data_IF_312307577021
#
_entry.id   IF_312307577021
#
_cell.length_a   1.000
_cell.length_b   1.000
_cell.length_c   1.000
_cell.angle_alpha   90.00
_cell.angle_beta   90.00
_cell.angle_gamma   90.00
#
_symmetry.space_group_name_H-M   'P 1'
#
loop_
_entity.id
_entity.type
_entity.pdbx_description
1 polymer ?
#
# COMPACT_ATOMS: atom_id res chain seq x y z
N UNK A 1 29.32 9.93 -4.83
CA UNK A 1 28.29 8.87 -5.49
C UNK A 1 27.67 9.01 -6.04
N UNK A 2 27.90 8.39 -7.43
CA UNK A 2 26.99 8.36 -9.03
C UNK A 2 26.01 6.94 -9.15
N UNK A 3 25.63 6.65 -7.98
CA UNK A 3 24.49 5.54 -8.19
C UNK A 3 23.71 6.10 -8.61
N UNK A 4 22.88 5.55 -10.03
CA UNK A 4 21.76 6.19 -10.24
C UNK A 4 20.59 4.96 -9.08
N UNK A 5 20.14 5.41 -8.49
CA UNK A 5 18.82 4.34 -7.70
C UNK A 5 17.44 4.57 -8.24
N UNK A 6 17.06 3.85 -8.39
CA UNK A 6 15.61 3.43 -8.85
C UNK A 6 14.67 2.55 -7.74
N UNK A 7 13.96 3.50 -7.21
CA UNK A 7 13.33 2.82 -6.08
C UNK A 7 12.66 2.00 -6.52
N UNK A 8 12.77 0.49 -6.22
CA UNK A 8 11.60 -0.58 -6.34
C UNK A 8 11.25 -0.98 -5.20
N UNK A 9 9.62 -0.94 -5.19
CA UNK A 9 8.38 -1.84 -4.52
C UNK A 9 9.05 -3.09 -4.10
N UNK A 10 9.29 -3.34 -4.98
CA UNK A 10 9.97 -5.21 -4.55
C UNK A 10 11.39 -5.52 -3.94
N UNK A 11 11.98 -4.66 -3.65
CA UNK A 11 13.30 -4.84 -3.21
C UNK A 11 13.59 -4.17 -1.70
N UNK A 12 14.21 -4.82 -1.25
CA UNK A 12 14.60 -4.16 0.08
C UNK A 12 16.38 -3.10 -0.08
N UNK A 13 15.93 -2.50 0.25
CA UNK A 13 17.08 -1.13 0.64
C UNK A 13 18.84 -2.06 0.30
N UNK A 14 18.92 -3.01 0.51
CA UNK A 14 20.64 -4.23 0.98
C UNK A 14 19.72 -5.08 -0.44
N UNK A 15 19.35 -5.22 -1.21
CA UNK A 15 18.64 -5.71 -2.33
C UNK A 15 18.63 -4.59 -3.56
N UNK A 16 18.16 -2.98 -3.74
CA UNK A 16 18.93 -2.09 -4.27
C UNK A 16 20.04 -1.97 -4.47
N UNK A 17 20.65 -1.69 -2.95
CA UNK A 17 22.04 -1.31 -3.46
C UNK A 17 22.76 -2.43 -3.82
N UNK A 18 22.51 -3.71 -4.05
CA UNK A 18 22.89 -5.16 -4.63
C UNK A 18 23.50 -5.17 -6.04
N UNK A 19 21.97 -4.56 -7.02
CA UNK A 19 21.60 -4.28 -8.01
C UNK A 19 22.26 -3.01 -8.90
N UNK A 20 21.99 -2.28 -7.78
CA UNK A 20 23.11 -0.85 -8.26
C UNK A 20 23.99 -1.30 -8.09
N UNK A 21 25.04 -1.75 -7.54
CA UNK A 21 26.45 -2.00 -7.22
C UNK A 21 27.02 -2.89 -8.33
N UNK A 22 26.17 -4.08 -8.31
CA UNK A 22 26.75 -4.76 -9.44
C UNK A 22 26.37 -4.46 -11.27
N UNK A 23 25.61 -3.42 -10.99
CA UNK A 23 25.28 -2.76 -12.78
C UNK A 23 26.46 -1.67 -12.93
N UNK A 24 26.77 -0.89 -11.30
CA UNK A 24 27.60 0.37 -11.74
C UNK A 24 29.42 -0.76 -11.95
N UNK A 25 29.64 -1.88 -11.46
CA UNK A 25 30.65 -2.26 -11.52
C UNK A 25 30.99 -2.85 -13.15
N UNK A 26 29.72 -3.06 -13.62
CA UNK A 26 30.00 -3.87 -15.18
C UNK A 26 30.16 -2.04 -16.14
N UNK A 27 29.68 -1.07 -15.74
CA UNK A 27 29.46 0.07 -16.46
C UNK A 27 31.25 1.09 -15.76
N UNK A 28 31.61 0.61 -15.37
CA UNK A 28 33.53 1.21 -14.30
C UNK A 28 33.15 2.32 -13.65
N UNK A 29 31.90 2.48 -13.39
CA UNK A 29 31.28 3.40 -12.50
C UNK A 29 31.71 3.92 -11.31
N UNK A 30 32.40 2.89 -10.47
CA UNK A 30 32.72 2.54 -9.29
C UNK A 30 34.23 2.80 -8.99
N UNK A 31 34.25 3.75 -7.75
CA UNK A 31 35.76 3.94 -7.25
C UNK A 31 35.75 3.12 -5.97
N UNK A 32 37.09 3.18 -5.58
CA UNK A 32 37.10 2.10 -4.20
C UNK A 32 36.15 2.75 -2.88
N UNK A 33 36.20 3.87 -2.85
CA UNK A 33 35.77 4.50 -1.42
C UNK A 33 34.04 3.91 -1.78
N UNK A 34 33.14 4.52 -2.79
CA UNK A 34 32.13 3.75 -3.42
C UNK A 34 31.98 1.88 -2.98
N UNK A 35 33.03 1.44 -3.21
CA UNK A 35 33.77 -0.22 -3.01
C UNK A 35 33.36 -0.79 -1.96
N UNK A 36 33.90 -0.03 -1.19
CA UNK A 36 34.04 -0.37 0.54
C UNK A 36 32.77 0.21 1.18
N UNK A 37 31.87 1.07 0.70
CA UNK A 37 30.63 2.15 1.47
C UNK A 37 29.83 0.78 0.98
N UNK A 38 29.56 0.12 -0.29
CA UNK A 38 28.79 -0.75 -0.94
C UNK A 38 28.77 -2.35 0.00
N UNK A 39 30.58 -2.33 -0.15
CA UNK A 39 30.83 -3.60 0.72
C UNK A 39 30.05 -3.74 2.56
N UNK A 40 30.56 -2.78 2.80
CA UNK A 40 30.32 -2.33 4.34
C UNK A 40 28.59 -2.49 4.55
N UNK A 41 27.67 -1.89 3.69
CA UNK A 41 26.37 -1.93 4.10
C UNK A 41 25.41 -3.74 3.71
N UNK A 42 26.18 -4.37 2.29
CA UNK A 42 26.44 -5.25 1.95
C UNK A 42 26.52 -6.74 2.97
N UNK A 43 26.96 -6.38 4.23
CA UNK A 43 27.88 -7.18 4.86
C UNK A 43 26.69 -6.93 6.18
N UNK A 44 25.88 -6.10 6.59
CA UNK A 44 24.86 -6.50 7.60
C UNK A 44 23.59 -6.66 7.34
N UNK A 45 23.25 -7.34 8.30
CA UNK A 45 22.16 -7.96 8.60
C UNK A 45 21.21 -7.23 8.50
N UNK A 46 20.36 -7.90 7.64
CA UNK A 46 19.13 -7.25 7.01
C UNK A 46 17.99 -7.04 9.02
N UNK A 47 17.47 -5.76 8.77
CA UNK A 47 17.34 -5.49 10.18
C UNK A 47 16.27 -6.12 10.54
N UNK A 48 14.99 -6.78 11.76
CA UNK A 48 14.07 -7.46 12.38
C UNK A 48 13.26 -6.13 12.38
N UNK A 49 12.81 -5.36 12.42
CA UNK A 49 11.71 -4.08 11.95
C UNK A 49 12.24 -2.16 10.43
N UNK A 50 11.63 -2.33 10.06
CA UNK A 50 11.34 -0.82 9.92
C UNK A 50 10.41 0.00 10.73
N UNK A 51 10.94 0.15 11.60
CA UNK A 51 10.46 1.40 12.47
C UNK A 51 9.56 2.25 12.06
N UNK A 52 9.02 2.53 11.65
CA UNK A 52 7.33 3.87 11.45
C UNK A 52 7.53 4.18 13.15
N UNK A 53 8.40 4.97 13.60
CA UNK A 53 8.46 5.75 14.80
C UNK A 53 8.58 7.23 14.45
N UNK A 54 7.82 8.04 13.17
CA UNK A 54 7.37 8.65 13.09
C UNK A 54 5.80 9.51 13.35
N UNK A 55 5.47 9.25 14.68
CA UNK A 55 4.35 10.33 15.29
C UNK A 55 4.75 11.59 14.88
N UNK A 56 4.84 12.19 13.44
CA UNK A 56 4.33 13.51 13.54
C UNK A 56 2.76 13.88 13.43
N UNK A 57 2.74 13.56 14.86
CA UNK A 57 1.14 14.37 15.46
C UNK A 57 1.16 14.71 16.89
N UNK A 58 1.62 15.90 16.89
CA UNK A 58 1.74 16.81 18.06
C UNK A 58 2.91 16.76 19.15
N UNK A 59 4.36 16.82 18.42
CA UNK A 59 5.06 17.01 19.47
C UNK A 59 5.92 17.81 18.94
N UNK A 60 6.00 19.29 18.13
CA UNK A 60 7.14 20.26 18.86
C UNK A 60 7.00 20.24 20.64
N UNK A 61 7.57 19.48 20.22
CA UNK A 61 8.36 19.40 21.90
C UNK A 61 9.77 20.30 21.59
N UNK A 62 9.72 21.33 21.00
CA UNK A 62 10.82 22.79 21.86
C UNK A 62 12.01 21.85 22.67
N UNK A 63 13.23 21.18 22.04
CA UNK A 63 14.21 21.00 23.11
C UNK A 63 14.55 22.42 23.70
N UNK A 64 14.34 22.44 24.48
CA UNK A 64 15.07 24.17 25.62
C UNK A 64 16.20 24.44 24.43
N UNK A 65 16.87 24.15 23.92
CA UNK A 65 18.11 25.01 23.24
C UNK A 65 17.85 25.33 21.92
N UNK A 66 16.37 25.38 21.21
CA UNK A 66 15.91 26.18 20.39
C UNK A 66 16.42 25.28 18.67
N UNK A 67 16.90 24.04 18.69
CA UNK A 67 17.25 23.53 17.67
C UNK A 67 16.12 22.21 17.20
N UNK A 68 15.80 22.89 16.07
CA UNK A 68 15.00 21.65 15.09
C UNK A 68 16.03 20.40 14.62
N UNK A 69 15.95 19.47 15.64
CA UNK A 69 16.33 18.63 14.98
C UNK A 69 15.63 17.61 13.68
N UNK A 70 16.36 17.76 12.82
CA UNK A 70 15.75 16.82 12.17
C UNK A 70 16.80 16.04 12.13
N UNK A 71 15.87 14.54 12.51
CA UNK A 71 16.86 13.25 12.59
C UNK A 71 16.70 13.25 11.03
N UNK A 72 18.23 13.65 10.15
CA UNK A 72 18.14 13.06 9.05
C UNK A 72 18.36 11.94 8.51
N UNK A 73 17.17 11.19 8.23
CA UNK A 73 16.60 9.61 7.97
C UNK A 73 18.22 9.04 7.34
N UNK A 74 18.38 7.74 7.68
CA UNK A 74 19.47 7.34 6.82
C UNK A 74 19.07 7.24 5.75
N UNK A 75 20.02 6.74 4.65
CA UNK A 75 19.79 6.89 3.06
C UNK A 75 18.47 5.30 3.09
N UNK A 76 18.79 4.36 3.81
CA UNK A 76 18.22 2.99 4.34
C UNK A 76 16.61 3.51 4.89
N UNK A 77 16.45 4.19 5.54
CA UNK A 77 15.33 4.92 6.55
C UNK A 77 14.49 5.41 5.17
N UNK A 78 15.16 6.19 4.45
CA UNK A 78 14.41 7.30 3.45
C UNK A 78 14.18 6.58 2.41
N UNK A 79 14.37 5.00 2.25
CA UNK A 79 14.39 4.15 1.31
C UNK A 79 12.87 3.49 1.26
N UNK A 80 13.06 3.12 2.36
CA UNK A 80 12.09 2.12 3.25
C UNK A 80 10.89 3.19 2.93
N UNK A 81 11.05 4.36 3.53
CA UNK A 81 9.79 5.58 3.80
C UNK A 81 9.55 5.68 2.32
N UNK A 82 10.11 6.17 1.67
CA UNK A 82 9.56 6.54 -0.02
C UNK A 82 9.03 5.13 -0.58
N UNK A 83 8.96 3.90 -0.27
CA UNK A 83 8.40 2.59 -0.81
C UNK A 83 7.35 2.47 0.04
N UNK A 84 6.66 2.93 1.38
CA UNK A 84 6.17 2.21 2.06
C UNK A 84 4.57 3.97 1.97
N UNK A 85 5.39 5.09 1.75
CA UNK A 85 4.75 5.86 1.07
C UNK A 85 4.32 6.10 -0.67
N UNK A 86 4.83 5.22 -1.48
CA UNK A 86 5.00 5.03 -2.66
C UNK A 86 3.87 3.83 -2.50
N UNK A 87 3.16 3.02 -1.91
CA UNK A 87 2.47 1.52 -1.60
C UNK A 87 1.18 2.14 -1.41
N UNK A 88 0.85 3.20 -0.23
CA UNK A 88 -0.28 4.01 0.41
C UNK A 88 -1.27 4.40 -1.12
N UNK A 89 0.08 4.95 -1.93
CA UNK A 89 -0.64 5.84 -2.76
C UNK A 89 -1.00 5.01 -3.75
N UNK A 90 -0.59 3.68 -4.05
CA UNK A 90 -0.82 2.98 -4.71
C UNK A 90 -2.34 1.74 -4.25
N UNK A 91 -2.23 2.14 -3.12
CA UNK A 91 -3.31 1.15 -2.32
C UNK A 91 -4.92 2.21 -2.97
N UNK A 92 -4.98 3.57 -2.19
CA UNK A 92 -5.67 4.87 -2.39
C UNK A 92 -5.90 4.78 -3.99
N UNK A 93 -5.15 4.59 -4.98
CA UNK A 93 -5.51 4.64 -6.38
C UNK A 93 -6.02 3.45 -6.92
N UNK A 94 -5.55 2.62 -6.49
CA UNK A 94 -6.84 1.55 -6.59
C UNK A 94 -8.11 1.74 -5.54
N UNK A 95 -7.89 1.88 -4.48
CA UNK A 95 -9.39 1.61 -4.00
C UNK A 95 -10.68 3.21 -4.57
N UNK A 96 -9.81 3.91 -5.00
CA UNK A 96 -11.04 5.34 -5.84
C UNK A 96 -11.36 4.76 -7.25
N UNK A 97 -10.37 3.38 -7.85
CA UNK A 97 -10.46 3.11 -9.26
C UNK A 97 -12.06 2.08 -8.80
N UNK A 98 -11.68 1.40 -7.96
CA UNK A 98 -12.66 0.42 -7.65
C UNK A 98 -13.91 0.93 -6.96
N UNK A 99 -13.86 1.95 -6.64
CA UNK A 99 -15.42 2.98 -6.03
C UNK A 99 -15.84 3.30 -6.98
N UNK A 100 -14.83 4.15 -8.37
CA UNK A 100 -15.61 4.56 -9.80
C UNK A 100 -16.08 3.17 -10.56
N UNK A 101 -15.49 2.10 -10.98
CA UNK A 101 -16.03 1.45 -11.40
C UNK A 101 -16.91 0.57 -10.64
N UNK A 102 -17.41 0.60 -9.13
CA UNK A 102 -18.43 0.29 -8.37
C UNK A 102 -19.66 1.23 -8.76
N UNK A 103 -19.33 2.52 -8.65
CA UNK A 103 -20.61 3.27 -8.90
C UNK A 103 -20.65 3.45 -10.40
N UNK A 104 -20.08 2.84 -11.55
CA UNK A 104 -20.88 2.43 -12.57
C UNK A 104 -21.44 1.27 -13.19
N UNK A 105 -21.32 -0.03 -12.01
CA UNK A 105 -21.89 -0.96 -12.19
C UNK A 105 -23.39 -0.59 -11.42
N UNK A 106 -23.24 0.23 -10.22
CA UNK A 106 -24.46 0.72 -9.97
C UNK A 106 -25.73 1.23 -10.89
N UNK A 107 -25.01 1.94 -11.92
CA UNK A 107 -25.93 2.45 -12.91
C UNK A 107 -26.05 1.38 -13.97
N UNK A 108 -25.38 0.34 -14.24
CA UNK A 108 -26.35 -0.33 -14.63
C UNK A 108 -27.58 -1.23 -14.75
N UNK A 109 -26.63 -1.30 -13.12
CA UNK A 109 -28.47 -2.24 -12.35
C UNK A 109 -29.32 -1.70 -12.14
N UNK A 110 -30.39 -0.83 -13.28
CA UNK A 110 -31.27 -0.08 -13.59
C UNK A 110 -32.70 -0.64 -13.17
N UNK A 111 -32.17 -1.62 -12.47
CA UNK A 111 -34.32 -2.50 -12.24
C UNK A 111 -33.72 -3.07 -10.39
N UNK A 112 -33.01 -2.41 -10.29
CA UNK A 112 -33.05 -1.98 -8.58
C UNK A 112 -33.31 -0.43 -8.15
N UNK A 113 -34.31 -0.39 -6.86
CA UNK A 113 -34.72 1.27 -6.60
C UNK A 113 -33.79 1.91 -6.31
N UNK A 114 -34.13 3.32 -7.37
CA UNK A 114 -32.72 4.35 -7.38
C UNK A 114 -32.32 4.47 -5.65
N UNK A 115 -33.31 4.36 -4.47
CA UNK A 115 -33.37 4.89 -3.29
C UNK A 115 -32.38 3.99 -2.48
N UNK A 116 -32.40 2.32 -2.84
CA UNK A 116 -31.39 1.69 -2.15
C UNK A 116 -29.80 1.52 -2.62
N UNK A 117 -30.28 1.96 -4.29
CA UNK A 117 -28.70 1.64 -4.90
C UNK A 117 -27.12 3.06 -3.90
N UNK A 118 -27.90 4.14 -3.40
CA UNK A 118 -26.90 5.32 -2.58
C UNK A 118 -26.49 4.62 -1.60
N UNK A 119 -27.57 3.42 -0.98
CA UNK A 119 -26.65 2.52 0.40
C UNK A 119 -25.93 1.68 0.50
N UNK A 120 -25.85 0.94 -1.13
CA UNK A 120 -25.29 -0.41 -1.39
C UNK A 120 -23.45 0.32 -1.43
N UNK A 121 -22.80 -0.37 -0.31
CA UNK A 121 -21.26 -0.16 -1.10
C UNK A 121 -20.42 -1.70 -1.26
N UNK A 122 -19.23 -2.15 -1.33
CA UNK A 122 -18.73 -3.24 -1.66
C UNK A 122 -17.47 -3.09 -0.45
N UNK A 123 -17.21 -4.63 -0.18
CA UNK A 123 -16.08 -4.72 1.00
C UNK A 123 -15.11 -5.59 0.59
N UNK A 124 -13.83 -5.97 0.58
CA UNK A 124 -12.75 -6.63 -0.53
C UNK A 124 -12.09 -7.84 1.04
N UNK A 125 -12.15 -8.68 0.89
CA UNK A 125 -11.54 -9.25 1.90
C UNK A 125 -10.05 -9.98 1.75
N UNK A 126 -9.07 -10.77 2.34
CA UNK A 126 -7.96 -11.20 2.06
C UNK A 126 -7.21 -12.13 0.72
N UNK A 127 -8.42 -12.72 0.28
CA UNK A 127 -8.23 -13.41 -1.35
C UNK A 127 -8.87 -12.53 -2.14
N UNK A 128 -9.01 -11.29 -1.98
CA UNK A 128 -9.74 -10.48 -3.08
C UNK A 128 -11.41 -10.76 -3.53
N UNK A 129 -12.22 -11.38 -2.03
CA UNK A 129 -13.52 -11.32 -2.88
C UNK A 129 -14.20 -10.53 -2.56
N UNK A 130 -14.84 -9.68 -3.33
CA UNK A 130 -16.11 -8.36 -3.39
C UNK A 130 -16.93 -8.73 -3.31
N UNK A 131 -17.48 -8.16 -2.34
CA UNK A 131 -18.87 -8.92 -1.71
C UNK A 131 -19.63 -7.40 -1.45
N UNK A 132 -20.96 -7.72 -1.80
CA UNK A 132 -21.79 -6.09 -1.73
C UNK A 132 -21.94 -5.94 -0.35
N UNK A 133 -22.01 -4.83 -0.01
CA UNK A 133 -22.46 -4.65 1.44
C UNK A 133 -23.40 -3.63 2.25
N UNK A 134 -24.55 -3.10 2.42
CA UNK A 134 -25.48 -2.32 2.67
C UNK A 134 -25.68 -1.70 4.17
N UNK A 135 -25.56 -0.66 4.25
CA UNK A 135 -25.30 -0.06 5.15
C UNK A 135 -25.97 0.45 6.54
N UNK A 136 -27.55 0.29 5.83
CA UNK A 136 -28.75 0.60 6.99
C UNK A 136 -29.55 -0.72 6.82
N UNK A 137 -29.35 -1.71 5.80
CA UNK A 137 -30.43 -2.57 6.13
C UNK A 137 -29.29 -4.15 5.48
N UNK A 138 -29.62 -5.26 5.80
CA UNK A 138 -29.02 -6.74 5.41
C UNK A 138 -29.72 -6.41 4.29
N UNK A 139 -28.94 -7.12 2.72
CA UNK A 139 -29.57 -7.57 1.64
C UNK A 139 -29.88 -8.46 1.81
N UNK A 140 -31.68 -8.39 0.99
CA UNK A 140 -32.39 -9.65 0.46
C UNK A 140 -31.50 -10.50 -0.14
N UNK A 141 -31.60 -11.65 0.51
CA UNK A 141 -30.50 -12.82 -0.09
C UNK A 141 -30.48 -13.15 -1.69
N UNK A 142 -31.67 -12.86 -2.51
CA UNK A 142 -31.66 -12.72 -3.59
C UNK A 142 -31.08 -11.55 -4.26
N UNK A 143 -31.45 -10.84 -3.52
CA UNK A 143 -30.20 -9.50 -4.32
C UNK A 143 -28.65 -9.36 -4.03
N UNK A 144 -28.61 -10.13 -3.21
CA UNK A 144 -27.41 -10.02 -2.79
C UNK A 144 -26.17 -11.14 -3.56
N UNK A 145 -26.86 -12.15 -3.86
CA UNK A 145 -26.68 -13.23 -5.02
C UNK A 145 -26.91 -12.34 -6.69
N UNK A 146 -27.53 -11.74 -6.71
CA UNK A 146 -27.62 -10.55 -8.41
C UNK A 146 -26.19 -10.33 -8.16
N UNK A 147 -25.91 -9.26 -7.12
CA UNK A 147 -25.22 -8.26 -7.01
C UNK A 147 -24.11 -8.70 -7.03
N UNK A 148 -23.51 -10.75 -6.35
CA UNK A 148 -22.37 -10.85 -6.65
C UNK A 148 -22.16 -11.77 -7.83
N UNK A 149 -23.04 -12.10 -8.60
CA UNK A 149 -23.05 -12.96 -9.95
C UNK A 149 -22.36 -11.97 -11.09
N UNK A 150 -23.14 -10.15 -10.83
CA UNK A 150 -22.41 -9.27 -11.26
C UNK A 150 -20.91 -9.36 -11.16
N UNK A 151 -20.74 -8.79 -10.27
CA UNK A 151 -19.39 -8.80 -9.25
C UNK A 151 -18.32 -9.45 -9.97
N UNK A 152 -19.02 -11.20 -9.46
CA UNK A 152 -17.66 -11.97 -10.16
C UNK A 152 -17.74 -12.22 -11.76
N UNK A 153 -18.29 -11.66 -12.32
CA UNK A 153 -18.41 -11.83 -13.73
C UNK A 153 -17.47 -10.62 -14.49
N UNK A 154 -17.12 -9.37 -13.81
CA UNK A 154 -16.10 -8.80 -14.11
C UNK A 154 -14.58 -8.84 -13.50
N UNK A 155 -13.84 -9.65 -14.45
CA UNK A 155 -12.46 -9.93 -14.38
C UNK A 155 -11.63 -8.54 -13.54
N UNK A 156 -12.32 -7.43 -14.27
CA UNK A 156 -11.22 -5.72 -13.77
C UNK A 156 -11.70 -6.03 -12.77
N UNK A 157 -12.77 -6.12 -12.19
CA UNK A 157 -12.93 -5.48 -10.56
C UNK A 157 -12.62 -6.42 -9.33
N UNK A 158 -12.35 -7.66 -10.02
CA UNK A 158 -11.83 -8.96 -9.33
C UNK A 158 -9.98 -9.04 -9.44
N UNK A 159 -9.12 -8.60 -10.33
CA UNK A 159 -7.92 -8.60 -10.71
C UNK A 159 -7.82 -7.00 -9.48
N UNK A 160 -8.45 -5.87 -9.59
CA UNK A 160 -8.04 -4.91 -8.51
C UNK A 160 -7.85 -5.34 -6.83
N UNK A 161 -9.15 -6.09 -7.17
CA UNK A 161 -9.41 -6.45 -5.91
C UNK A 161 -8.46 -7.25 -4.99
N UNK A 162 -7.67 -8.43 -5.80
CA UNK A 162 -6.36 -8.97 -5.80
C UNK A 162 -5.27 -8.18 -5.42
N UNK A 163 -4.72 -7.17 -6.54
CA UNK A 163 -3.86 -6.32 -6.34
C UNK A 163 -3.80 -5.56 -4.87
N UNK A 164 -5.29 -4.74 -4.87
CA UNK A 164 -5.49 -4.18 -3.33
C UNK A 164 -5.20 -4.97 -2.55
N UNK A 165 -5.80 -5.70 -1.92
CA UNK A 165 -5.52 -7.13 -0.46
C UNK A 165 -4.01 -7.20 -1.09
N UNK A 166 -3.07 -7.25 -1.85
CA UNK A 166 -2.02 -7.64 -2.22
C UNK A 166 -0.66 -6.79 -1.51
N UNK A 167 -1.30 -4.99 -2.26
CA UNK A 167 -0.82 -4.27 -1.45
C UNK A 167 -1.06 -4.08 -0.11
N UNK A 168 -2.11 -4.04 0.60
CA UNK A 168 -2.27 -3.98 1.70
C UNK A 168 -1.29 -4.97 2.59
N UNK A 169 -1.55 -6.24 2.71
CA UNK A 169 -0.56 -7.25 3.18
C UNK A 169 0.97 -7.00 3.44
N UNK A 170 1.40 -5.77 1.88
CA UNK A 170 2.70 -5.18 2.13
C UNK A 170 3.02 -4.54 2.97
N UNK A 171 1.85 -3.48 3.39
CA UNK A 171 1.86 -2.42 3.99
C UNK A 171 1.56 -2.65 5.62
N UNK A 172 0.37 -3.43 6.02
CA UNK A 172 -0.24 -3.37 6.98
C UNK A 172 1.11 -3.62 8.46
N UNK A 173 1.87 -4.73 8.28
CA UNK A 173 2.95 -5.00 9.35
C UNK A 173 3.78 -3.57 9.76
N UNK A 174 4.07 -2.86 8.93
CA UNK A 174 4.99 -1.53 8.89
C UNK A 174 3.73 -0.26 9.04
N UNK A 175 2.62 -0.13 9.07
CA UNK A 175 2.10 0.96 9.21
C UNK A 175 1.31 0.92 10.43
N UNK A 176 1.36 1.53 11.14
CA UNK A 176 0.79 2.02 12.95
C UNK A 176 -0.94 2.11 12.86
N UNK A 177 -1.44 2.50 11.39
CA UNK A 177 -2.98 2.70 11.40
C UNK A 177 -3.32 1.38 11.00
N UNK A 178 -2.50 0.44 9.92
CA UNK A 178 -2.27 -1.12 9.74
C UNK A 178 -3.73 -0.56 8.62
N UNK A 179 -4.63 -1.66 8.82
CA UNK A 179 -6.25 -1.79 8.57
C UNK A 179 -7.19 -0.56 8.37
N UNK A 180 -6.82 0.19 9.57
CA UNK A 180 -7.83 1.71 9.98
C UNK A 180 -7.44 2.76 9.13
N UNK A 181 -6.81 2.43 8.30
CA UNK A 181 -6.24 3.83 7.52
C UNK A 181 -7.17 4.03 6.33
N UNK A 182 -7.51 5.10 5.39
CA UNK A 182 -8.21 5.51 4.37
C UNK A 182 -8.18 4.84 3.35
N UNK A 183 -6.37 4.39 2.85
CA UNK A 183 -6.35 3.51 1.86
C UNK A 183 -6.87 2.06 2.11
N UNK A 184 -7.39 1.52 3.32
CA UNK A 184 -7.67 0.54 3.40
C UNK A 184 -9.53 0.33 3.49
N UNK A 185 -10.13 1.57 3.45
CA UNK A 185 -11.36 1.70 3.90
C UNK A 185 -12.38 0.65 3.00
N UNK A 186 -12.21 -0.14 2.37
CA UNK A 186 -13.28 -1.40 1.83
C UNK A 186 -12.38 -2.54 2.26
N UNK A 187 -11.40 -2.94 2.71
CA UNK A 187 -10.70 -4.18 3.14
C UNK A 187 -11.38 -4.56 4.51
N UNK A 188 -12.27 -6.16 4.62
CA UNK A 188 -12.44 -6.54 5.85
C UNK A 188 -12.05 -8.12 6.60
N UNK A 189 -11.77 -7.82 7.44
CA UNK A 189 -11.16 -9.82 7.77
C UNK A 189 -12.69 -10.77 8.08
N UNK A 190 -13.01 -11.37 7.53
CA UNK A 190 -14.07 -12.20 7.82
C UNK A 190 -13.26 -13.35 8.99
N UNK A 191 -13.77 -12.75 9.57
CA UNK A 191 -13.35 -14.28 10.58
C UNK A 191 -13.84 -15.82 10.36
N UNK A 192 -13.31 -16.44 9.86
CA UNK A 192 -14.22 -17.79 9.60
C UNK A 192 -14.86 -18.58 10.50
#
# INVERSE_FOLDING_TARGET
>A
MNLTWIVDQNHTYKQAIKIAYEKALQEGLVDEQTAQECEWVLSEPEPDYIYHEVKDKDRSQLLEDGCISFRTLSARDLYEHIKLSARRNAAECIAVQMERMWEDLKKEVINMNADRLGEISFSVDEAGEVRPVCNMNDLEVDDEKKLFEILDKRSGLKQLAIEYASILAKLVPYTADGLSAEYARYFVIFNP
#
